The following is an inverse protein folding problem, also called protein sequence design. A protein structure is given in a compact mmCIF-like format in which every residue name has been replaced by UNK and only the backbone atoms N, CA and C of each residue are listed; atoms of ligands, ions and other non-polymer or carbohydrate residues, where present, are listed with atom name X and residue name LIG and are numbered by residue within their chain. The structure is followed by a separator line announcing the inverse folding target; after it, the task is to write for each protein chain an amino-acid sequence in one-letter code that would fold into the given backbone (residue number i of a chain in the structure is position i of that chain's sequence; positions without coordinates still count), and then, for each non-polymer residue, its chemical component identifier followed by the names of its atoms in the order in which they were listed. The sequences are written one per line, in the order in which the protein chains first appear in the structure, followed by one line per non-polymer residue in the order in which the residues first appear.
data_IF_098617914158
#
_entry.id   IF_098617914158
#
_cell.length_a   1.000
_cell.length_b   1.000
_cell.length_c   1.000
_cell.angle_alpha   90.00
_cell.angle_beta   90.00
_cell.angle_gamma   90.00
#
_symmetry.space_group_name_H-M   'P 1'
#
loop_
_entity.id
_entity.type
_entity.pdbx_description
1 polymer ?
#
# COMPACT_ATOMS: atom_id res chain seq x y z
N UNK A 1 3.48 57.74 -22.38
CA UNK A 1 3.00 56.06 -23.34
C UNK A 1 3.83 55.52 -22.08
N UNK A 2 3.21 54.44 -21.66
CA UNK A 2 3.88 53.18 -20.11
C UNK A 2 3.78 51.94 -21.27
N UNK A 3 5.46 52.15 -21.25
CA UNK A 3 5.86 50.54 -22.02
C UNK A 3 7.22 50.18 -20.63
N UNK A 4 6.74 48.85 -20.25
CA UNK A 4 7.49 47.40 -20.03
C UNK A 4 7.87 47.70 -18.46
N UNK A 5 6.63 47.35 -17.58
CA UNK A 5 6.84 46.57 -16.40
C UNK A 5 7.09 45.17 -16.90
N UNK A 6 7.37 44.36 -15.61
CA UNK A 6 7.23 42.91 -15.44
C UNK A 6 8.29 42.21 -16.47
N UNK A 7 9.58 42.12 -15.54
CA UNK A 7 10.83 40.94 -15.60
C UNK A 7 10.70 40.81 -13.90
N UNK A 8 10.94 39.37 -14.23
CA UNK A 8 10.93 38.87 -12.97
C UNK A 8 9.94 38.38 -11.99
N UNK A 9 9.31 37.72 -11.88
CA UNK A 9 8.99 36.45 -10.67
C UNK A 9 8.02 35.84 -11.16
N UNK A 10 8.86 34.41 -12.21
CA UNK A 10 8.14 33.51 -12.28
C UNK A 10 8.53 32.78 -11.22
N UNK A 11 8.25 32.10 -10.16
CA UNK A 11 8.19 31.53 -9.21
C UNK A 11 7.62 30.35 -9.74
N UNK A 12 8.60 29.14 -10.32
CA UNK A 12 8.80 27.89 -10.78
C UNK A 12 8.13 27.16 -9.35
N UNK A 13 6.77 26.97 -9.38
CA UNK A 13 6.30 26.18 -8.23
C UNK A 13 6.47 24.96 -9.05
N UNK A 14 7.62 24.21 -8.96
CA UNK A 14 7.97 22.72 -8.90
C UNK A 14 6.97 22.16 -7.52
N UNK A 15 5.90 21.84 -8.45
CA UNK A 15 4.97 20.95 -7.80
C UNK A 15 5.73 19.56 -7.30
N UNK A 16 6.28 19.75 -5.70
CA UNK A 16 6.87 18.49 -5.64
C UNK A 16 5.79 17.57 -5.31
N UNK A 17 5.35 16.36 -6.21
CA UNK A 17 4.54 15.49 -6.06
C UNK A 17 4.63 14.78 -4.80
N UNK A 18 4.40 15.17 -3.81
CA UNK A 18 4.88 14.38 -2.59
C UNK A 18 3.84 13.15 -2.92
N UNK A 19 4.36 12.06 -3.60
CA UNK A 19 3.37 10.61 -3.40
C UNK A 19 3.29 10.31 -2.33
N UNK A 20 2.16 10.29 -1.66
CA UNK A 20 2.13 9.95 0.21
C UNK A 20 1.98 8.28 -0.64
N UNK A 21 2.96 7.90 0.40
CA UNK A 21 3.20 6.57 0.09
C UNK A 21 3.75 5.23 1.08
N UNK A 22 3.90 4.15 0.96
CA UNK A 22 4.58 3.04 2.14
C UNK A 22 6.05 3.45 1.92
N UNK A 23 6.55 3.91 3.37
CA UNK A 23 7.89 4.18 3.48
C UNK A 23 8.66 2.69 3.57
N UNK A 24 8.02 1.75 4.28
CA UNK A 24 9.26 0.88 4.74
C UNK A 24 7.93 -0.38 5.13
N UNK A 25 8.04 -1.74 4.53
CA UNK A 25 7.18 -2.73 5.62
C UNK A 25 8.18 -4.02 5.70
N UNK A 26 7.31 -4.88 6.02
CA UNK A 26 8.19 -6.17 6.56
C UNK A 26 7.47 -7.22 5.23
N UNK A 27 8.56 -8.13 4.68
CA UNK A 27 7.74 -8.45 3.33
C UNK A 27 8.58 -10.39 3.87
N UNK A 28 7.53 -10.94 3.87
CA UNK A 28 7.87 -12.44 3.96
C UNK A 28 7.47 -13.28 2.66
N UNK A 29 7.86 -14.71 2.58
CA UNK A 29 7.40 -15.53 1.64
C UNK A 29 7.70 -17.01 2.16
N UNK A 30 6.68 -17.78 2.17
CA UNK A 30 6.90 -18.97 2.32
C UNK A 30 6.27 -20.40 0.96
N UNK A 31 6.81 -21.23 1.01
CA UNK A 31 6.42 -22.55 -0.01
C UNK A 31 6.51 -23.14 0.67
N UNK A 32 5.64 -24.36 0.67
CA UNK A 32 5.49 -25.73 1.06
C UNK A 32 4.88 -27.07 0.47
N UNK A 33 5.29 -28.07 0.87
CA UNK A 33 4.45 -29.25 0.50
C UNK A 33 4.68 -29.70 1.42
N UNK A 34 3.28 -29.77 2.15
CA UNK A 34 2.59 -30.58 3.17
C UNK A 34 2.49 -31.84 3.39
N UNK A 35 2.27 -32.20 2.07
CA UNK A 35 2.31 -33.95 1.73
C UNK A 35 3.16 -34.37 1.99
N UNK A 36 4.33 -33.71 1.42
CA UNK A 36 5.58 -34.31 1.58
C UNK A 36 6.51 -34.59 2.12
N UNK A 37 6.42 -33.30 3.22
CA UNK A 37 7.26 -33.14 4.10
C UNK A 37 6.50 -32.00 5.53
N UNK A 38 6.89 -32.90 6.64
CA UNK A 38 6.47 -32.33 8.22
C UNK A 38 7.54 -30.94 8.18
N UNK A 39 8.28 -30.82 7.71
CA UNK A 39 9.77 -30.26 8.23
C UNK A 39 9.44 -28.75 8.41
N UNK A 40 8.51 -28.37 7.81
CA UNK A 40 8.23 -26.89 7.58
C UNK A 40 8.53 -26.18 6.07
N UNK A 41 7.55 -25.07 5.75
CA UNK A 41 8.12 -24.30 4.73
C UNK A 41 9.69 -23.90 4.72
N UNK A 42 10.09 -23.32 3.39
CA UNK A 42 10.87 -22.63 2.80
C UNK A 42 10.86 -21.11 2.93
N UNK A 43 10.99 -20.53 3.70
CA UNK A 43 10.26 -19.13 4.08
C UNK A 43 11.95 -18.10 3.55
N UNK A 44 11.60 -17.04 3.03
CA UNK A 44 12.33 -16.13 3.58
C UNK A 44 11.63 -14.74 3.60
N UNK A 45 12.64 -13.95 4.33
CA UNK A 45 12.18 -12.71 5.28
C UNK A 45 13.14 -11.64 4.89
N UNK A 46 12.28 -10.65 5.01
CA UNK A 46 13.25 -8.96 5.09
C UNK A 46 12.26 -8.19 5.86
N UNK A 47 12.62 -7.82 7.19
CA UNK A 47 11.99 -6.96 7.87
C UNK A 47 12.64 -5.46 8.05
N UNK A 48 11.23 -4.29 8.02
CA UNK A 48 11.78 -2.84 8.18
C UNK A 48 12.33 -3.10 6.56
N UNK A 49 11.77 -3.22 5.81
CA UNK A 49 12.92 -3.33 3.95
C UNK A 49 12.59 -1.65 3.48
N UNK A 50 12.64 -0.70 2.99
CA UNK A 50 12.55 0.20 2.58
C UNK A 50 11.97 0.42 0.81
N UNK A 51 11.11 0.95 0.71
CA UNK A 51 10.37 0.70 -0.35
C UNK A 51 11.36 1.42 -1.55
N UNK A 52 11.17 1.06 -2.71
CA UNK A 52 11.62 1.50 -4.06
C UNK A 52 13.30 1.79 -4.04
N UNK A 53 13.92 0.17 -3.68
CA UNK A 53 15.20 0.03 -3.83
C UNK A 53 14.99 -1.07 -5.23
N UNK A 54 14.36 -1.00 -5.58
CA UNK A 54 14.09 -2.60 -6.44
C UNK A 54 13.85 -3.53 -5.16
N UNK A 55 13.61 -4.65 -5.89
CA UNK A 55 13.30 -6.02 -5.19
C UNK A 55 13.25 -6.09 -3.66
N UNK A 56 12.57 -5.72 -2.68
CA UNK A 56 12.11 -5.70 -1.25
C UNK A 56 12.56 -7.16 -0.53
N UNK A 57 12.29 -8.26 -1.56
CA UNK A 57 12.71 -9.64 -0.96
C UNK A 57 12.92 -10.40 -2.09
N UNK A 58 14.59 -10.95 -1.91
CA UNK A 58 14.99 -11.60 -2.94
C UNK A 58 15.95 -12.86 -1.71
N UNK A 59 16.67 -13.73 -3.09
CA UNK A 59 17.31 -15.08 -2.31
C UNK A 59 18.42 -14.81 -1.21
N UNK A 60 18.96 -13.54 -0.96
CA UNK A 60 19.82 -13.21 0.08
C UNK A 60 19.14 -13.24 1.17
N UNK A 61 17.96 -12.97 1.55
CA UNK A 61 17.00 -12.74 2.86
C UNK A 61 16.35 -14.33 2.94
N UNK A 62 17.11 -14.74 2.84
CA UNK A 62 16.13 -16.48 3.09
C UNK A 62 16.69 -16.93 4.82
N UNK A 63 15.49 -16.98 5.39
CA UNK A 63 15.09 -17.15 6.57
C UNK A 63 15.58 -18.75 7.24
N UNK A 64 14.46 -19.35 6.45
CA UNK A 64 14.72 -20.94 6.80
C UNK A 64 14.45 -21.92 5.60
N UNK A 65 14.62 -23.41 5.43
CA UNK A 65 14.46 -24.31 4.71
C UNK A 65 15.16 -25.53 5.02
N UNK A 66 14.33 -26.07 6.50
CA UNK A 66 14.23 -27.20 7.06
C UNK A 66 14.61 -28.51 6.10
N UNK A 67 13.70 -28.38 4.82
CA UNK A 67 13.65 -29.90 4.40
C UNK A 67 14.74 -29.64 3.01
N UNK A 68 15.53 -28.98 3.00
CA UNK A 68 16.44 -28.19 1.70
C UNK A 68 16.14 -28.45 0.31
N UNK A 69 15.09 -27.64 0.09
CA UNK A 69 14.39 -27.61 -1.08
C UNK A 69 15.19 -27.14 -1.71
N UNK A 70 15.12 -26.74 -2.92
CA UNK A 70 15.94 -26.16 -4.38
C UNK A 70 14.98 -24.64 -4.69
N UNK A 71 13.73 -25.01 -5.13
CA UNK A 71 12.39 -24.06 -5.87
C UNK A 71 12.55 -23.25 -4.60
N UNK A 72 10.94 -22.84 -4.80
CA UNK A 72 10.67 -21.40 -3.90
C UNK A 72 10.93 -20.15 -3.99
N UNK A 73 11.73 -19.73 -4.67
CA UNK A 73 12.66 -18.69 -4.80
C UNK A 73 11.40 -17.62 -5.50
N UNK A 74 11.01 -16.53 -4.56
CA UNK A 74 10.19 -15.48 -5.35
C UNK A 74 10.35 -14.43 -4.94
N UNK A 75 10.70 -13.11 -5.40
CA UNK A 75 10.81 -11.54 -5.34
C UNK A 75 10.02 -10.96 -5.34
N UNK A 76 9.47 -10.03 -3.70
CA UNK A 76 8.64 -8.68 -4.00
C UNK A 76 9.28 -7.90 -4.31
N UNK A 77 8.93 -7.12 -5.18
CA UNK A 77 9.27 -5.91 -5.55
C UNK A 77 7.41 -4.64 -5.71
N UNK A 78 7.93 -3.91 -4.29
CA UNK A 78 6.43 -2.75 -4.39
C UNK A 78 7.01 -1.29 -5.14
N UNK A 79 6.76 -0.86 -6.57
CA UNK A 79 6.41 -0.01 -7.11
C UNK A 79 5.86 1.56 -6.57
N UNK A 80 6.37 1.85 -5.35
CA UNK A 80 5.43 3.36 -5.24
C UNK A 80 4.82 4.22 -6.22
N UNK A 81 5.58 4.18 -7.17
CA UNK A 81 4.76 5.15 -8.50
C UNK A 81 3.31 4.74 -8.73
N UNK A 82 3.56 3.46 -9.07
CA UNK A 82 2.62 2.93 -9.40
C UNK A 82 1.41 2.06 -8.73
N UNK A 83 1.92 1.96 -7.56
CA UNK A 83 1.48 1.12 -6.26
C UNK A 83 0.71 -0.27 -6.40
N UNK A 84 1.68 -0.68 -7.41
CA UNK A 84 1.89 -2.35 -7.88
C UNK A 84 3.12 -3.19 -7.20
N UNK A 85 2.62 -4.22 -6.30
CA UNK A 85 3.34 -5.20 -5.88
C UNK A 85 3.60 -6.34 -6.76
N UNK A 86 4.87 -6.82 -7.08
CA UNK A 86 5.13 -7.43 -7.83
C UNK A 86 6.00 -8.91 -7.29
N UNK A 87 4.97 -9.84 -7.84
CA UNK A 87 5.89 -10.91 -7.35
C UNK A 87 6.87 -11.62 -8.00
N UNK A 88 7.68 -12.03 -8.40
CA UNK A 88 8.74 -12.54 -9.64
C UNK A 88 8.84 -14.16 -9.23
N UNK A 89 8.90 -15.40 -10.04
CA UNK A 89 9.27 -16.43 -9.69
C UNK A 89 10.92 -16.42 -10.16
N UNK A 90 11.46 -17.02 -9.73
CA UNK A 90 13.12 -17.02 -10.31
C UNK A 90 13.19 -18.89 -10.42
N UNK A 91 12.59 -19.77 -10.54
CA UNK A 91 12.47 -20.94 -10.73
C UNK A 91 11.22 -21.61 -11.10
N UNK A 92 10.92 -22.62 -11.66
CA UNK A 92 10.07 -23.45 -11.99
C UNK A 92 9.84 -24.75 -11.40
N UNK A 93 9.86 -24.56 -9.86
CA UNK A 93 9.76 -25.97 -9.36
C UNK A 93 7.86 -26.01 -8.46
N UNK A 94 8.21 -27.17 -8.10
CA UNK A 94 6.68 -27.67 -7.73
C UNK A 94 6.49 -27.34 -6.10
N UNK A 95 5.24 -26.49 -5.76
CA UNK A 95 4.50 -26.47 -4.49
C UNK A 95 3.15 -26.95 -4.42
N UNK A 96 2.53 -27.04 -2.90
CA UNK A 96 1.30 -27.32 -2.66
C UNK A 96 0.89 -25.61 -2.15
N UNK A 97 1.51 -25.38 -1.40
CA UNK A 97 1.41 -24.04 -0.91
C UNK A 97 2.38 -22.75 -1.23
N UNK A 98 1.97 -21.53 -1.48
CA UNK A 98 2.94 -20.67 -1.60
C UNK A 98 1.89 -19.15 -0.94
N UNK A 99 2.81 -18.58 -0.05
CA UNK A 99 1.89 -17.50 0.61
C UNK A 99 3.10 -16.24 1.01
N UNK A 100 2.86 -15.01 0.72
CA UNK A 100 3.55 -13.80 0.68
C UNK A 100 2.53 -12.75 1.06
N UNK A 101 3.54 -12.10 2.08
CA UNK A 101 2.61 -11.18 3.32
C UNK A 101 3.93 -10.03 2.79
N UNK A 102 3.27 -8.88 3.07
CA UNK A 102 3.28 -7.23 3.02
C UNK A 102 2.86 -7.32 4.10
N UNK A 103 3.64 -7.09 5.73
CA UNK A 103 3.33 -6.85 6.61
C UNK A 103 3.70 -5.83 7.71
N UNK A 104 2.95 -5.05 8.70
CA UNK A 104 3.71 -3.71 9.35
C UNK A 104 3.98 -2.61 8.80
N UNK A 105 2.94 -2.27 7.37
CA UNK A 105 3.70 -0.94 6.47
C UNK A 105 3.29 0.56 7.01
N UNK A 106 4.64 1.21 7.09
CA UNK A 106 4.57 2.19 7.27
C UNK A 106 4.13 3.15 6.55
N UNK A 107 3.55 4.30 6.81
CA UNK A 107 2.85 5.03 5.52
C UNK A 107 3.36 6.35 5.65
N UNK A 108 3.82 6.88 4.75
CA UNK A 108 4.59 8.62 4.78
C UNK A 108 3.27 9.54 5.33
N UNK A 109 2.05 9.07 5.53
CA UNK A 109 0.70 10.14 5.92
C UNK A 109 0.14 9.52 7.26
N UNK A 110 0.26 10.42 8.23
CA UNK A 110 -0.69 9.80 9.26
C UNK A 110 -2.05 9.80 8.84
N UNK A 111 -2.47 8.31 9.10
CA UNK A 111 -4.13 8.10 8.97
C UNK A 111 -4.19 7.40 7.63
N UNK A 112 -3.00 7.31 6.53
CA UNK A 112 -2.69 6.20 5.49
C UNK A 112 -3.11 4.89 6.07
N UNK A 113 -4.32 4.07 5.18
CA UNK A 113 -3.98 2.73 5.19
C UNK A 113 -4.34 2.01 3.82
N UNK A 114 -4.23 1.07 3.87
CA UNK A 114 -4.81 0.20 2.42
C UNK A 114 -6.41 0.18 2.64
N UNK A 115 -7.08 0.47 1.21
CA UNK A 115 -8.46 0.60 1.39
C UNK A 115 -8.83 -0.60 -0.01
N UNK A 116 -7.71 -0.58 -0.91
CA UNK A 116 -8.43 -1.95 -1.64
C UNK A 116 -6.83 -2.41 -2.05
N UNK A 117 -6.94 -4.11 -2.11
CA UNK A 117 -5.67 -4.85 -3.31
C UNK A 117 -7.03 -5.76 -4.00
N UNK A 118 -5.82 -5.90 -5.26
CA UNK A 118 -6.65 -6.66 -6.04
C UNK A 118 -5.58 -6.87 -7.39
N UNK A 119 -6.03 -8.23 -7.92
CA UNK A 119 -4.78 -9.23 -8.97
C UNK A 119 -4.98 -8.12 -10.42
N UNK A 120 -4.20 -8.17 -10.66
CA UNK A 120 -4.12 -7.42 -11.92
C UNK A 120 -3.59 -8.04 -13.32
N UNK A 121 -2.57 -9.36 -12.69
CA UNK A 121 -2.10 -10.22 -13.96
C UNK A 121 -1.59 -11.96 -12.80
N UNK A 122 -1.76 -12.23 -13.26
CA UNK A 122 -1.39 -13.75 -13.01
C UNK A 122 -0.59 -14.93 -13.68
N UNK A 123 0.44 -14.53 -14.29
CA UNK A 123 1.36 -15.31 -14.82
C UNK A 123 2.88 -16.17 -13.93
N UNK A 124 2.69 -16.39 -12.44
CA UNK A 124 3.05 -16.79 -11.53
C UNK A 124 3.13 -18.15 -11.33
N UNK A 125 2.26 -18.40 -11.25
CA UNK A 125 2.17 -20.41 -11.07
C UNK A 125 0.96 -20.82 -12.38
N UNK A 126 1.75 -22.37 -12.71
CA UNK A 126 0.84 -22.90 -14.00
C UNK A 126 -0.80 -23.59 -13.75
N UNK A 127 -1.49 -23.61 -14.49
CA UNK A 127 -2.67 -24.22 -14.68
C UNK A 127 -4.01 -23.33 -14.08
N UNK A 128 -3.86 -21.91 -14.12
CA UNK A 128 -4.39 -20.29 -13.82
C UNK A 128 -4.83 -20.86 -12.48
N UNK A 129 -4.33 -21.09 -11.38
CA UNK A 129 -4.47 -21.35 -10.23
C UNK A 129 -4.35 -19.51 -9.49
N UNK A 130 -5.84 -18.87 -9.20
CA UNK A 130 -6.00 -17.61 -8.91
C UNK A 130 -5.80 -17.90 -7.29
N UNK A 131 -4.68 -16.78 -6.60
CA UNK A 131 -4.24 -16.33 -4.91
C UNK A 131 -5.77 -15.91 -4.83
N UNK A 132 -5.83 -16.46 -3.30
CA UNK A 132 -6.72 -15.72 -2.33
C UNK A 132 -5.62 -14.62 -2.01
N UNK A 133 -6.42 -13.06 -1.78
CA UNK A 133 -6.34 -12.14 -1.28
C UNK A 133 -6.84 -11.78 -0.03
N UNK A 134 -6.15 -11.50 0.88
CA UNK A 134 -6.36 -10.57 1.86
C UNK A 134 -5.80 -9.53 2.40
N UNK A 135 -6.61 -8.28 3.35
CA UNK A 135 -5.52 -7.57 3.44
C UNK A 135 -6.15 -6.57 4.85
N UNK A 136 -5.00 -5.97 5.67
CA UNK A 136 -5.95 -5.21 6.70
C UNK A 136 -5.44 -3.61 6.45
N UNK A 137 -5.80 -2.63 7.41
CA UNK A 137 -5.47 -1.17 6.99
C UNK A 137 -3.74 -1.25 6.73
N UNK A 138 -3.05 -2.44 7.22
CA UNK A 138 -1.70 -2.01 6.96
C UNK A 138 -0.40 -3.56 7.06
N UNK A 139 -1.31 -4.52 6.22
CA UNK A 139 -0.94 -5.53 5.98
C UNK A 139 -1.35 -6.11 4.48
N UNK A 140 -0.63 -6.94 3.51
CA UNK A 140 -1.29 -7.88 2.60
C UNK A 140 -1.24 -9.47 2.78
N UNK A 141 -2.27 -10.28 2.32
CA UNK A 141 -1.14 -11.55 2.45
C UNK A 141 -2.20 -12.39 0.90
N UNK A 142 -1.15 -12.84 0.06
CA UNK A 142 -1.36 -13.85 -1.43
C UNK A 142 -1.26 -14.81 -0.74
N UNK A 143 -1.97 -15.55 -0.74
CA UNK A 143 -2.31 -17.18 -0.82
C UNK A 143 -2.55 -18.10 -2.33
N UNK A 144 -1.61 -18.92 -2.76
CA UNK A 144 -1.87 -20.18 -3.64
C UNK A 144 -1.61 -21.43 -3.06
N UNK A 145 -2.67 -21.95 -2.93
CA UNK A 145 -2.83 -23.84 -3.10
C UNK A 145 -3.32 -24.72 -3.93
N UNK A 146 -3.26 -25.87 -4.27
CA UNK A 146 -3.49 -26.77 -4.70
C UNK A 146 -3.25 -28.04 -4.21
N UNK A 147 -3.83 -28.73 -5.04
CA UNK A 147 -3.44 -30.45 -5.06
C UNK A 147 -3.71 -31.37 -5.94
N UNK A 148 -2.97 -31.65 -7.03
CA UNK A 148 -1.86 -32.27 -5.80
C UNK A 148 -1.02 -31.20 -5.57
N UNK A 149 -0.38 -30.47 -6.55
CA UNK A 149 0.85 -29.38 -6.60
C UNK A 149 0.31 -28.36 -7.38
N UNK A 150 1.26 -27.26 -7.98
CA UNK A 150 1.36 -26.41 -8.73
C UNK A 150 2.51 -25.94 -9.11
N UNK A 151 3.25 -25.82 -10.08
CA UNK A 151 4.26 -25.64 -10.66
C UNK A 151 4.16 -23.86 -10.59
N UNK A 152 5.71 -23.01 -9.95
CA UNK A 152 5.78 -21.77 -10.69
C UNK A 152 6.16 -21.81 -12.42
N UNK A 153 6.32 -21.26 -12.50
CA UNK A 153 6.54 -20.75 -14.30
C UNK A 153 7.81 -20.35 -14.45
N UNK A 154 8.32 -19.30 -13.49
CA UNK A 154 9.45 -18.37 -13.66
C UNK A 154 9.24 -16.97 -14.13
N UNK A 155 7.56 -16.85 -14.61
CA UNK A 155 6.96 -15.86 -14.69
C UNK A 155 6.71 -15.02 -13.30
N UNK A 156 5.90 -13.79 -14.16
CA UNK A 156 5.28 -12.90 -12.68
C UNK A 156 4.06 -12.94 -11.91
N UNK A 157 3.05 -12.25 -10.65
CA UNK A 157 1.64 -12.12 -10.91
C UNK A 157 2.35 -10.61 -10.48
N UNK A 158 1.08 -9.73 -10.44
CA UNK A 158 1.28 -8.45 -10.11
C UNK A 158 -0.04 -7.79 -9.78
N UNK A 159 0.00 -7.38 -8.56
CA UNK A 159 -1.13 -6.90 -7.78
C UNK A 159 -1.22 -5.49 -7.90
N UNK A 160 -2.73 -4.43 -7.80
CA UNK A 160 -2.50 -3.13 -7.21
C UNK A 160 -2.83 -3.23 -6.16
N UNK A 161 -2.60 -2.29 -5.27
CA UNK A 161 -2.80 -1.57 -3.65
C UNK A 161 -2.94 -0.39 -3.86
N UNK A 162 -4.62 -0.35 -3.27
CA UNK A 162 -4.80 1.80 -3.10
C UNK A 162 -4.73 1.59 -1.87
N UNK A 163 -4.06 2.75 -1.49
CA UNK A 163 -4.20 3.26 -0.41
C UNK A 163 -4.73 4.36 -0.01
N UNK A 164 -5.22 4.88 1.10
CA UNK A 164 -5.45 6.50 0.91
C UNK A 164 -5.48 7.17 2.94
N UNK A 165 -5.53 8.06 3.15
CA UNK A 165 -6.32 8.41 4.56
C UNK A 165 -7.95 8.62 4.16
N UNK A 166 -8.81 7.84 5.23
CA UNK A 166 -9.76 7.10 5.35
C UNK A 166 -10.56 9.14 5.95
N UNK A 167 -11.43 9.33 5.47
CA UNK A 167 -12.04 10.83 5.61
C UNK A 167 -12.48 10.59 6.95
N UNK A 168 -11.84 11.16 7.77
CA UNK A 168 -13.35 11.56 9.15
C UNK A 168 -13.86 12.46 8.33
N UNK A 169 -15.48 12.22 8.53
CA UNK A 169 -16.00 13.27 8.13
C UNK A 169 -15.75 14.69 8.64
N UNK A 170 -15.69 15.60 7.74
CA UNK A 170 -15.50 17.02 7.90
C UNK A 170 -16.36 17.35 9.02
N UNK A 171 -15.98 17.90 10.42
CA UNK A 171 -16.98 18.43 11.16
C UNK A 171 -17.13 19.48 10.71
N UNK A 172 -18.73 19.04 9.83
CA UNK A 172 -19.50 20.56 9.77
C UNK A 172 -19.37 21.25 10.34
N UNK A 173 -18.11 22.68 9.74
CA UNK A 173 -18.53 23.93 10.62
C UNK A 173 -20.15 24.52 10.94
N UNK A 174 -20.09 24.45 12.08
CA UNK A 174 -21.47 24.81 12.74
C UNK A 174 -22.28 25.95 11.56
N UNK A 175 -23.22 26.09 10.94
CA UNK A 175 -23.95 26.91 10.23
C UNK A 175 -23.48 28.44 10.61
N UNK A 176 -22.87 28.88 10.18
CA UNK A 176 -22.75 30.63 9.80
C UNK A 176 -23.96 31.45 10.81
N UNK A 177 -25.60 30.58 10.94
CA UNK A 177 -26.46 30.94 11.18
C UNK A 177 -26.71 31.57 13.00
N UNK A 178 -25.33 30.71 13.68
CA UNK A 178 -25.02 30.97 15.16
C UNK A 178 -24.64 32.42 15.22
N UNK A 179 -23.36 32.78 14.08
CA UNK A 179 -22.96 34.31 14.16
C UNK A 179 -23.81 35.29 13.90
N UNK A 180 -24.87 34.87 12.93
CA UNK A 180 -25.64 36.33 12.07
C UNK A 180 -26.42 36.11 13.38
N UNK A 181 -27.61 35.24 14.44
CA UNK A 181 -28.35 35.46 15.54
C UNK A 181 -27.74 36.29 16.40
N UNK A 182 -25.95 35.79 16.81
CA UNK A 182 -25.44 36.75 17.59
C UNK A 182 -25.25 38.70 17.06
N UNK A 183 -24.73 38.56 15.88
CA UNK A 183 -25.04 39.71 15.38
C UNK A 183 -26.34 40.65 15.56
N UNK A 184 -27.06 39.88 15.35
CA UNK A 184 -28.51 40.51 15.07
C UNK A 184 -28.93 40.88 16.58
N UNK A 185 -28.69 40.12 18.05
CA UNK A 185 -29.15 40.58 19.39
C UNK A 185 -27.86 41.59 19.67
N UNK A 186 -27.06 41.84 19.18
CA UNK A 186 -25.87 42.93 18.97
C UNK A 186 -26.82 44.11 18.55
N UNK A 187 -27.00 44.32 17.19
CA UNK A 187 -27.22 45.46 16.93
C UNK A 187 -29.43 45.52 17.25
N UNK A 188 -29.75 44.76 17.51
CA UNK A 188 -31.05 45.34 18.18
C UNK A 188 -30.64 45.73 20.06
N UNK A 189 -29.65 45.60 20.83
CA UNK A 189 -28.87 46.10 21.88
C UNK A 189 -28.51 47.84 21.67
N UNK A 190 -28.25 47.99 20.79
CA UNK A 190 -27.72 48.91 20.67
C UNK A 190 -28.50 50.33 19.76
N UNK A 191 -29.39 49.88 19.22
CA UNK A 191 -30.64 50.73 18.67
C UNK A 191 -31.31 50.97 19.56
N UNK A 192 -31.63 50.63 20.60
CA UNK A 192 -32.54 50.45 22.32
C UNK A 192 -31.76 52.13 22.50
N UNK A 193 -30.81 51.88 22.67
CA UNK A 193 -29.74 52.57 23.23
C UNK A 193 -29.99 54.26 22.74
N UNK A 194 -29.82 54.39 21.49
CA UNK A 194 -30.00 55.26 20.68
C UNK A 194 -31.09 56.23 20.87
N UNK A 195 -32.58 55.22 20.74
CA UNK A 195 -33.73 55.93 20.95
C UNK A 195 -34.49 56.99 22.51
N UNK A 196 -33.14 56.59 23.35
CA UNK A 196 -33.10 57.21 24.74
C UNK A 196 -32.36 58.15 25.08
N UNK A 197 -31.86 59.21 23.97
CA UNK A 197 -31.41 60.79 23.91
C UNK A 197 -31.96 61.61 23.38
#
# INVERSE_FOLDING_TARGET
MLKKAIVSMLLLSVSCFSHAGLISADFRTESHLPAYSQSGAKTYQNLAAAIGGGAELKNKHLLANPANWGGGVVWMDFDPLTSILTLTSKDSWDFQTFDAWMSNILFSEPGESILGFSLLSNNLVTNGIQPVLSYTANSLHIAYSSVPVFNFTGGQATFLVQTGIAQVPATVPEPASLAIFGLALLGLGVSRRMSRR
#
